data_IF_998937090753
#
_entry.id   IF_998937090753
#
_cell.length_a   1.000
_cell.length_b   1.000
_cell.length_c   1.000
_cell.angle_alpha   90.00
_cell.angle_beta   90.00
_cell.angle_gamma   90.00
#
_symmetry.space_group_name_H-M   'P 1'
#
loop_
_entity.id
_entity.type
_entity.pdbx_description
1 polymer ?
#
# COMPACT_ATOMS: atom_id res chain seq x y z
N UNK A 1 -24.64 27.66 8.64
CA UNK A 1 -23.37 28.02 8.63
C UNK A 1 -22.64 27.78 9.69
N UNK A 2 -21.54 26.45 9.60
CA UNK A 2 -20.82 26.35 10.78
C UNK A 2 -19.70 26.96 11.21
N UNK A 3 -19.71 27.46 12.69
CA UNK A 3 -18.98 28.41 13.71
C UNK A 3 -17.51 28.41 13.11
N UNK A 4 -16.77 27.42 12.40
CA UNK A 4 -15.81 26.94 12.68
C UNK A 4 -14.97 27.26 11.60
N UNK A 5 -15.47 28.25 10.58
CA UNK A 5 -14.45 28.23 8.99
C UNK A 5 -14.51 26.79 8.62
N UNK A 6 -13.56 26.90 7.50
CA UNK A 6 -13.65 25.98 6.20
C UNK A 6 -12.41 24.86 7.09
N UNK A 7 -12.85 23.65 7.49
CA UNK A 7 -11.65 22.67 7.41
C UNK A 7 -10.41 22.86 6.91
N UNK A 8 -9.57 23.55 7.38
CA UNK A 8 -8.21 23.62 6.38
C UNK A 8 -6.66 22.55 7.80
N UNK A 9 -7.20 22.00 8.52
CA UNK A 9 -6.17 21.00 9.26
C UNK A 9 -6.83 19.68 10.53
N UNK A 10 -7.23 18.81 10.02
CA UNK A 10 -7.35 17.60 11.20
C UNK A 10 -6.49 16.63 11.61
N UNK A 11 -6.63 15.86 12.54
CA UNK A 11 -5.24 15.19 13.37
C UNK A 11 -4.10 14.74 12.65
N UNK A 12 -3.17 15.92 11.86
CA UNK A 12 -1.81 16.40 11.55
C UNK A 12 -2.13 16.49 10.07
N UNK A 13 -3.18 16.22 9.19
CA UNK A 13 -3.54 16.51 8.06
C UNK A 13 -3.86 17.85 7.48
N UNK A 14 -3.49 18.47 6.39
CA UNK A 14 -3.55 19.35 5.57
C UNK A 14 -4.78 19.38 4.54
N UNK A 15 -5.74 19.97 4.67
CA UNK A 15 -6.84 19.95 3.71
C UNK A 15 -7.17 21.18 3.01
N UNK A 16 -6.90 20.67 1.62
CA UNK A 16 -7.16 22.29 0.90
C UNK A 16 -8.42 22.22 -0.03
N UNK A 17 -9.78 22.11 0.14
CA UNK A 17 -10.84 22.35 -0.53
C UNK A 17 -10.87 22.87 -2.27
N UNK A 18 -11.55 22.60 -2.87
CA UNK A 18 -12.06 23.45 -4.06
C UNK A 18 -13.11 22.54 -4.58
N UNK A 19 -13.79 23.10 -5.60
CA UNK A 19 -14.87 22.86 -6.27
C UNK A 19 -14.63 21.47 -7.38
N UNK A 20 -13.81 21.32 -7.39
CA UNK A 20 -13.14 20.20 -8.00
C UNK A 20 -12.94 18.81 -7.77
N UNK A 21 -12.99 19.29 -6.16
CA UNK A 21 -12.31 18.00 -4.94
C UNK A 21 -11.80 18.42 -3.37
N UNK A 22 -10.93 17.95 -2.96
CA UNK A 22 -10.45 17.65 -1.96
C UNK A 22 -9.04 17.05 -1.86
N UNK A 23 -8.30 18.32 -1.80
CA UNK A 23 -6.69 17.57 -1.74
C UNK A 23 -6.03 17.64 -0.33
N UNK A 24 -5.50 16.38 0.14
CA UNK A 24 -5.43 15.85 1.87
C UNK A 24 -3.82 15.58 1.94
N UNK A 25 -3.11 16.42 2.00
CA UNK A 25 -1.53 16.32 2.23
C UNK A 25 -0.83 16.36 3.92
N UNK A 26 0.45 16.32 3.97
CA UNK A 26 1.15 16.27 5.09
C UNK A 26 2.71 17.02 4.90
N UNK A 27 2.26 18.18 3.92
CA UNK A 27 3.47 19.14 3.49
C UNK A 27 4.71 19.89 4.98
N UNK A 28 3.84 19.86 5.97
CA UNK A 28 4.64 20.66 6.61
C UNK A 28 5.43 19.74 7.74
N UNK A 29 4.67 18.46 7.26
CA UNK A 29 5.38 17.26 8.80
C UNK A 29 6.31 16.91 7.89
N UNK A 30 6.09 16.54 6.40
CA UNK A 30 7.05 15.93 5.67
C UNK A 30 8.47 17.01 5.41
N UNK A 31 8.06 18.33 5.71
CA UNK A 31 9.17 19.46 5.93
C UNK A 31 10.30 19.31 7.56
N UNK A 32 9.30 19.12 8.33
CA UNK A 32 9.61 18.93 9.69
C UNK A 32 10.42 17.57 10.09
N UNK A 33 9.86 16.37 9.26
CA UNK A 33 10.71 15.21 9.44
C UNK A 33 12.33 15.00 8.62
N UNK A 34 12.34 15.90 7.51
CA UNK A 34 13.18 16.32 6.92
C UNK A 34 14.38 17.08 7.58
N UNK A 35 13.41 17.82 8.45
CA UNK A 35 14.51 19.23 8.84
C UNK A 35 15.37 18.24 10.55
N UNK A 36 14.52 17.11 10.53
CA UNK A 36 15.12 16.32 11.93
C UNK A 36 15.69 15.65 11.17
N UNK A 37 15.98 14.84 9.98
CA UNK A 37 16.71 13.72 9.59
C UNK A 37 17.76 14.08 8.81
N UNK A 38 17.33 15.22 7.94
CA UNK A 38 18.35 15.72 6.68
C UNK A 38 19.22 16.80 7.54
N UNK A 39 20.57 16.33 7.42
CA UNK A 39 21.90 17.45 8.12
C UNK A 39 21.77 18.58 6.86
N UNK A 40 20.78 18.47 6.16
CA UNK A 40 21.32 19.39 4.18
C UNK A 40 21.88 18.59 3.81
N UNK A 41 22.46 17.30 3.43
CA UNK A 41 23.36 16.21 2.59
C UNK A 41 22.70 15.57 2.03
N UNK A 42 21.83 15.42 2.19
CA UNK A 42 20.41 14.12 1.19
C UNK A 42 20.31 15.13 -0.08
N UNK A 43 20.92 14.08 -1.09
CA UNK A 43 20.50 14.93 -2.62
C UNK A 43 19.22 13.81 -2.95
N UNK A 44 18.32 14.85 -3.31
CA UNK A 44 16.84 14.39 -3.94
C UNK A 44 16.84 13.45 -5.07
N UNK A 45 15.59 12.24 -4.78
CA UNK A 45 15.71 10.86 -6.07
C UNK A 45 14.41 11.07 -5.67
N UNK A 46 14.17 10.54 -7.26
CA UNK A 46 12.55 10.54 -7.69
C UNK A 46 12.24 8.74 -8.06
N UNK A 47 12.78 8.36 -6.75
CA UNK A 47 11.82 6.78 -6.42
C UNK A 47 12.47 6.66 -4.83
N UNK A 48 11.41 6.24 -3.75
CA UNK A 48 11.53 6.15 -2.39
C UNK A 48 12.59 4.43 -2.46
N UNK A 49 12.52 4.06 -3.45
CA UNK A 49 13.44 2.54 -3.50
C UNK A 49 14.16 2.23 -5.11
N UNK A 50 14.86 1.94 -5.04
CA UNK A 50 15.77 1.29 -6.15
C UNK A 50 15.32 -0.46 -6.57
N UNK A 51 14.77 -0.43 -7.32
CA UNK A 51 14.48 -1.62 -8.31
C UNK A 51 15.92 -3.07 -8.06
N UNK A 52 17.10 -3.02 -7.61
CA UNK A 52 18.40 -3.29 -7.22
C UNK A 52 18.14 -3.76 -5.78
N UNK A 53 17.36 -3.11 -4.94
CA UNK A 53 17.39 -2.93 -3.42
C UNK A 53 17.24 -4.06 -2.97
N UNK A 54 17.97 -4.77 -2.18
CA UNK A 54 18.52 -6.21 -1.89
C UNK A 54 18.71 -5.74 -0.36
N UNK A 55 17.40 -6.18 0.82
CA UNK A 55 17.47 -6.03 2.06
C UNK A 55 17.68 -7.69 2.59
N UNK A 56 19.16 -8.05 3.53
CA UNK A 56 19.09 -8.91 4.24
C UNK A 56 19.39 -8.31 6.10
N UNK A 57 19.87 -9.72 6.13
CA UNK A 57 19.89 -9.61 7.99
C UNK A 57 21.57 -8.16 7.91
N UNK A 58 22.05 -8.36 7.25
CA UNK A 58 23.49 -7.73 6.55
C UNK A 58 24.67 -8.28 8.50
N UNK A 59 24.55 -9.56 8.91
CA UNK A 59 24.78 -9.22 10.16
C UNK A 59 26.29 -8.96 10.64
N UNK A 60 27.43 -9.21 9.30
CA UNK A 60 28.70 -8.66 9.71
C UNK A 60 28.60 -6.65 9.47
N UNK A 61 27.35 -5.67 8.89
CA UNK A 61 27.46 -4.81 8.59
C UNK A 61 27.15 -3.98 9.84
N UNK A 62 27.57 -3.03 9.58
CA UNK A 62 27.86 -1.77 10.58
C UNK A 62 26.72 -1.24 11.65
N UNK A 63 26.47 -1.44 12.77
CA UNK A 63 25.24 -0.99 13.54
C UNK A 63 24.68 0.52 14.01
N UNK A 64 23.48 0.24 13.67
CA UNK A 64 23.05 1.64 13.62
C UNK A 64 21.98 2.04 14.95
N UNK A 65 22.25 2.75 15.70
CA UNK A 65 21.57 3.35 16.71
C UNK A 65 19.76 2.82 16.65
N UNK A 66 19.45 1.97 17.55
CA UNK A 66 18.19 0.82 17.53
C UNK A 66 17.31 2.58 17.67
N UNK A 67 17.40 3.57 17.96
CA UNK A 67 16.47 4.39 18.65
C UNK A 67 16.34 5.59 17.72
N UNK A 68 17.54 5.99 16.99
CA UNK A 68 17.30 6.57 15.64
C UNK A 68 16.09 6.23 14.72
N UNK A 69 17.16 4.71 14.43
CA UNK A 69 16.40 4.00 13.69
C UNK A 69 14.63 3.76 14.02
N UNK A 70 14.13 3.67 14.69
CA UNK A 70 12.77 3.75 15.30
C UNK A 70 12.47 5.03 15.34
N UNK A 71 12.82 6.06 15.14
CA UNK A 71 12.73 7.31 15.16
C UNK A 71 12.08 7.59 14.46
N UNK A 72 12.84 7.79 12.83
CA UNK A 72 12.78 7.33 11.35
C UNK A 72 11.39 6.88 10.66
N UNK A 73 11.46 5.53 11.15
CA UNK A 73 10.62 4.32 11.01
C UNK A 73 8.97 4.80 11.50
N UNK A 74 8.89 4.88 12.38
CA UNK A 74 7.78 5.83 13.14
C UNK A 74 7.30 7.22 12.30
N UNK A 75 8.37 7.91 11.99
CA UNK A 75 8.05 9.43 11.30
C UNK A 75 7.71 8.63 9.25
N UNK A 76 8.67 8.25 9.55
CA UNK A 76 7.40 7.79 8.03
C UNK A 76 6.59 6.54 7.62
N UNK A 77 6.03 5.45 8.80
CA UNK A 77 5.17 5.46 9.18
C UNK A 77 3.35 5.91 9.49
N UNK A 78 3.66 7.38 10.30
CA UNK A 78 2.75 8.72 10.01
C UNK A 78 2.39 9.05 8.89
N UNK A 79 4.04 9.56 7.97
CA UNK A 79 3.21 10.10 7.06
C UNK A 79 2.43 9.12 5.93
N UNK A 80 3.07 7.92 5.66
CA UNK A 80 2.08 7.00 5.10
C UNK A 80 0.33 7.32 4.94
N UNK A 81 -0.06 7.59 5.52
CA UNK A 81 -1.31 8.24 5.87
C UNK A 81 -1.88 9.09 4.56
N UNK A 82 -0.64 10.00 4.32
CA UNK A 82 -1.05 10.57 3.32
C UNK A 82 -0.51 10.46 1.60
N UNK A 83 0.59 9.16 1.83
CA UNK A 83 1.80 8.76 1.41
C UNK A 83 1.87 8.02 0.94
N UNK A 84 0.32 7.02 0.19
CA UNK A 84 0.62 5.67 -0.26
C UNK A 84 1.90 5.39 -0.84
N UNK A 85 2.92 6.38 -1.67
CA UNK A 85 3.67 6.06 -2.68
C UNK A 85 5.25 5.49 -1.70
N UNK A 86 5.46 5.76 -0.50
CA UNK A 86 6.24 5.29 0.24
C UNK A 86 6.21 3.81 1.07
N UNK A 87 4.82 3.65 0.86
CA UNK A 87 4.27 2.26 2.22
C UNK A 87 4.87 1.50 1.82
N UNK A 88 5.61 0.70 0.65
CA UNK A 88 6.18 -0.26 0.05
C UNK A 88 7.57 -0.23 1.48
N UNK A 89 8.37 0.72 0.96
CA UNK A 89 9.56 0.85 0.96
C UNK A 89 9.51 1.39 2.90
N UNK A 90 9.09 1.55 3.39
CA UNK A 90 8.70 1.89 4.40
C UNK A 90 8.57 0.42 4.94
N UNK A 91 7.74 -0.10 4.80
CA UNK A 91 7.03 -1.49 5.47
C UNK A 91 8.52 -2.21 5.28
N UNK A 92 8.97 -2.62 4.18
CA UNK A 92 10.21 -3.05 3.85
C UNK A 92 10.97 -2.60 4.92
N UNK A 93 11.81 -1.91 4.98
CA UNK A 93 12.28 -0.99 6.22
C UNK A 93 12.16 -1.60 7.79
N UNK A 94 11.17 -1.10 8.23
CA UNK A 94 10.36 -1.87 9.48
C UNK A 94 10.96 -2.77 9.98
N UNK A 95 10.85 -4.14 8.80
CA UNK A 95 11.18 -5.13 9.51
C UNK A 95 12.60 -5.46 9.92
N UNK A 96 13.56 -4.07 9.88
CA UNK A 96 14.99 -4.48 10.53
C UNK A 96 15.07 -4.02 11.93
N UNK A 97 13.82 -2.87 11.95
CA UNK A 97 13.72 -2.35 13.65
C UNK A 97 14.45 -2.52 14.85
N UNK A 98 14.50 -3.88 14.88
CA UNK A 98 14.99 -4.71 16.10
C UNK A 98 16.20 -4.84 16.00
N UNK A 99 17.36 -5.18 15.14
CA UNK A 99 18.59 -4.56 14.49
C UNK A 99 19.18 -4.21 13.35
N UNK A 100 18.92 -3.23 13.35
CA UNK A 100 19.57 -2.12 12.59
C UNK A 100 20.70 -1.85 12.15
N UNK A 101 20.77 -2.11 10.97
CA UNK A 101 22.22 -1.81 10.20
C UNK A 101 22.55 -0.68 9.19
N UNK A 102 23.66 -0.17 9.00
CA UNK A 102 23.87 0.70 7.69
C UNK A 102 23.16 0.80 6.86
N UNK A 103 23.46 -0.48 5.93
CA UNK A 103 22.61 -1.06 4.72
C UNK A 103 21.25 -0.45 4.91
N UNK A 104 20.29 -0.80 6.13
CA UNK A 104 18.93 0.04 6.43
C UNK A 104 18.76 1.11 6.63
N UNK A 105 19.47 1.99 7.29
CA UNK A 105 19.47 3.33 7.23
C UNK A 105 20.25 3.66 5.87
N UNK A 106 20.66 3.40 5.51
CA UNK A 106 20.81 3.62 3.64
C UNK A 106 19.46 3.66 3.00
N UNK A 107 19.15 2.34 2.95
CA UNK A 107 17.51 2.44 2.63
C UNK A 107 16.56 3.31 2.74
N UNK A 108 16.43 3.99 4.15
CA UNK A 108 15.82 4.71 4.98
C UNK A 108 16.08 6.29 4.71
N UNK A 109 16.91 6.62 4.40
CA UNK A 109 18.09 7.71 4.04
C UNK A 109 17.31 7.84 2.56
N UNK A 110 17.21 7.11 1.65
CA UNK A 110 16.86 7.18 -0.05
C UNK A 110 15.31 7.09 0.01
N UNK A 111 14.36 6.74 1.12
CA UNK A 111 12.89 7.08 0.88
C UNK A 111 12.66 9.09 1.42
N UNK A 112 13.89 9.37 2.35
CA UNK A 112 14.10 10.93 3.10
C UNK A 112 14.38 11.60 1.70
N UNK A 113 15.43 10.98 0.49
CA UNK A 113 15.76 11.43 -0.63
C UNK A 113 14.40 12.18 -1.73
N UNK A 114 13.85 10.81 -1.66
CA UNK A 114 12.21 11.08 -1.98
C UNK A 114 11.75 12.02 -1.53
N UNK A 115 11.54 11.88 -0.41
CA UNK A 115 10.62 12.81 0.13
C UNK A 115 11.08 14.37 -0.16
N UNK A 116 12.37 14.50 0.07
CA UNK A 116 12.67 16.03 -0.45
C UNK A 116 12.63 16.41 -1.52
N UNK A 117 12.66 15.38 -3.08
CA UNK A 117 12.19 15.50 -4.45
C UNK A 117 10.65 15.76 -4.04
N UNK A 118 10.09 14.95 -3.11
CA UNK A 118 8.49 15.72 -3.44
C UNK A 118 7.80 15.89 -2.17
N UNK A 119 8.03 17.01 -1.58
CA UNK A 119 7.78 17.71 -0.41
C UNK A 119 6.70 17.73 0.04
N UNK A 120 5.35 18.68 -1.35
CA UNK A 120 4.43 18.35 -1.44
C UNK A 120 3.46 17.60 -1.86
N UNK A 121 3.74 16.41 -2.54
CA UNK A 121 2.72 15.64 -2.87
C UNK A 121 1.90 15.19 -1.73
N UNK A 122 0.50 14.89 -1.95
CA UNK A 122 -0.92 14.26 -1.18
C UNK A 122 -1.83 13.72 -2.20
N UNK A 123 -2.77 13.18 -1.53
CA UNK A 123 -3.56 12.51 -2.21
C UNK A 123 -5.09 13.63 -2.73
N UNK A 124 -5.49 13.30 -3.81
CA UNK A 124 -6.30 14.15 -4.61
C UNK A 124 -8.01 13.25 -4.57
N UNK A 125 -8.95 13.76 -3.68
CA UNK A 125 -10.20 13.85 -4.05
C UNK A 125 -11.00 13.99 -4.71
N UNK A 126 -11.45 13.52 -6.04
CA UNK A 126 -12.33 13.91 -6.69
C UNK A 126 -14.03 13.91 -6.58
N UNK A 127 -14.45 15.40 -6.54
CA UNK A 127 -15.81 15.72 -6.19
C UNK A 127 -16.47 15.08 -7.99
N UNK A 128 -16.07 14.89 -8.72
CA UNK A 128 -16.70 14.52 -10.32
C UNK A 128 -17.35 12.63 -10.01
N UNK A 129 -16.74 12.11 -9.46
CA UNK A 129 -16.46 10.59 -9.28
C UNK A 129 -17.96 9.39 -8.93
N UNK A 130 -18.42 8.74 -10.17
CA UNK A 130 -19.37 8.26 -9.46
C UNK A 130 -19.00 7.28 -8.15
N UNK A 131 -19.72 6.93 -7.37
CA UNK A 131 -19.59 6.61 -6.02
C UNK A 131 -19.61 4.74 -6.47
N UNK A 132 -18.51 4.58 -6.30
CA UNK A 132 -18.50 2.49 -6.82
C UNK A 132 -16.95 2.24 -5.44
N UNK A 133 -17.10 1.11 -5.12
CA UNK A 133 -16.08 0.35 -4.47
C UNK A 133 -15.45 -0.74 -5.51
N UNK A 134 -14.04 -0.67 -5.31
CA UNK A 134 -13.46 -1.79 -6.01
C UNK A 134 -12.26 -1.66 -4.96
N UNK A 135 -11.58 -2.69 -4.86
CA UNK A 135 -10.16 -3.37 -4.52
C UNK A 135 -9.17 -3.94 -5.81
N UNK A 136 -7.89 -3.92 -5.33
CA UNK A 136 -7.02 -4.31 -6.20
C UNK A 136 -5.71 -5.52 -5.44
N UNK A 137 -5.45 -6.28 -5.88
CA UNK A 137 -4.44 -7.15 -4.84
C UNK A 137 -3.65 -7.38 -6.05
N UNK A 138 -2.30 -8.02 -4.71
CA UNK A 138 -0.91 -8.31 -5.59
C UNK A 138 0.18 -9.06 -4.71
N UNK A 139 0.43 -9.74 -5.23
CA UNK A 139 1.33 -10.48 -4.01
C UNK A 139 3.22 -10.40 -4.80
N UNK A 140 3.92 -9.72 -4.27
CA UNK A 140 5.62 -10.34 -4.30
C UNK A 140 5.69 -11.95 -3.99
N UNK A 141 5.54 -12.45 -4.62
CA UNK A 141 6.20 -14.03 -3.89
C UNK A 141 7.82 -14.04 -3.70
N UNK A 142 7.87 -15.29 -2.24
CA UNK A 142 8.90 -15.24 -1.62
C UNK A 142 10.09 -13.58 -2.15
N UNK A 143 9.41 -12.82 -2.07
CA UNK A 143 10.47 -11.92 -1.86
C UNK A 143 11.12 -11.28 -0.83
N UNK A 144 10.52 -11.93 0.46
CA UNK A 144 11.73 -11.36 1.56
C UNK A 144 12.97 -12.28 1.61
N UNK A 145 13.79 -11.83 1.47
CA UNK A 145 15.15 -12.99 1.13
C UNK A 145 15.29 -13.29 2.49
N UNK A 146 14.54 -12.57 3.78
CA UNK A 146 15.18 -13.77 5.45
C UNK A 146 14.50 -14.45 5.98
N UNK A 147 13.41 -15.00 5.14
CA UNK A 147 11.91 -15.73 6.04
C UNK A 147 11.35 -16.32 4.16
N UNK A 148 12.01 -16.05 3.09
CA UNK A 148 11.03 -16.54 1.56
C UNK A 148 9.77 -16.28 1.73
N UNK A 149 8.81 -15.41 2.47
CA UNK A 149 7.62 -15.07 2.72
C UNK A 149 7.44 -13.73 1.52
N UNK A 150 6.15 -13.91 0.93
CA UNK A 150 5.59 -13.24 0.06
C UNK A 150 5.27 -11.38 0.87
N UNK A 151 5.26 -10.81 -0.35
CA UNK A 151 4.53 -8.94 0.28
C UNK A 151 3.11 -9.32 -0.33
N UNK A 152 2.38 -8.69 0.25
CA UNK A 152 1.09 -8.78 0.16
C UNK A 152 0.80 -7.17 -0.35
N UNK A 153 -0.19 -6.96 -1.12
CA UNK A 153 -0.04 -5.56 -1.66
C UNK A 153 -1.68 -5.56 -2.12
N UNK A 154 -2.24 -4.15 -1.32
CA UNK A 154 -3.61 -3.95 -1.38
C UNK A 154 -3.99 -2.12 -1.52
N UNK A 155 -5.03 -2.28 -2.31
CA UNK A 155 -5.66 -0.92 -2.58
C UNK A 155 -6.81 -0.61 -2.85
N UNK A 156 -7.90 -0.03 -2.22
CA UNK A 156 -9.18 0.20 -2.23
C UNK A 156 -9.54 1.49 -2.65
N UNK A 157 -10.78 1.34 -3.48
CA UNK A 157 -11.40 2.80 -4.12
C UNK A 157 -12.86 2.67 -3.90
N UNK A 158 -12.46 4.45 -3.78
CA UNK A 158 -14.43 4.80 -3.16
C UNK A 158 -14.51 5.62 -4.61
N UNK A 159 -14.78 5.60 -5.41
CA UNK A 159 -14.96 6.24 -7.43
C UNK A 159 -13.89 5.72 -7.62
N UNK A 160 -13.19 6.97 -8.04
CA UNK A 160 -11.86 7.29 -8.38
C UNK A 160 -10.91 7.55 -7.36
N UNK A 161 -11.12 7.67 -6.17
CA UNK A 161 -10.33 8.11 -5.07
C UNK A 161 -9.59 6.70 -4.34
N UNK A 162 -8.48 6.79 -3.53
CA UNK A 162 -7.80 5.42 -2.82
C UNK A 162 -7.73 6.53 -1.56
N UNK A 163 -9.02 5.21 -1.08
CA UNK A 163 -9.21 5.06 0.58
C UNK A 163 -8.49 4.31 1.49
N UNK A 164 -8.56 3.28 0.61
CA UNK A 164 -7.37 2.40 1.60
C UNK A 164 -6.46 1.83 1.37
N UNK A 165 -5.07 1.13 1.87
CA UNK A 165 -3.61 0.71 1.14
C UNK A 165 -3.11 0.29 1.98
N UNK A 166 -2.17 -0.87 1.81
CA UNK A 166 -1.24 -2.02 2.50
C UNK A 166 -0.58 -2.73 1.95
N UNK A 167 0.65 -2.35 2.50
CA UNK A 167 1.50 -3.66 2.49
C UNK A 167 2.12 -4.39 3.45
N UNK A 168 2.04 -5.88 3.40
CA UNK A 168 2.34 -6.36 4.29
C UNK A 168 2.77 -7.35 3.96
N UNK A 169 3.87 -8.46 4.66
CA UNK A 169 4.52 -9.54 4.80
C UNK A 169 3.74 -10.97 5.19
N UNK A 170 3.27 -11.54 4.31
CA UNK A 170 2.46 -12.66 4.54
C UNK A 170 3.58 -13.43 6.03
N UNK A 171 2.07 -13.70 6.46
CA UNK A 171 2.65 -14.90 7.96
C UNK A 171 3.21 -15.98 7.85
N UNK A 172 2.79 -16.68 6.87
CA UNK A 172 2.85 -17.72 6.24
C UNK A 172 3.97 -18.26 5.20
N UNK A 173 4.99 -18.99 4.82
CA UNK A 173 5.23 -19.00 3.57
C UNK A 173 4.28 -19.76 2.73
N UNK A 174 3.87 -18.64 0.90
CA UNK A 174 3.49 -19.39 0.39
C UNK A 174 4.07 -20.69 -0.40
N UNK A 175 3.96 -21.46 -0.61
CA UNK A 175 4.50 -22.31 -1.84
C UNK A 175 4.50 -22.21 -3.45
N UNK A 176 3.68 -21.39 -3.66
CA UNK A 176 3.60 -21.26 -5.10
C UNK A 176 3.31 -20.02 -5.08
N UNK A 177 3.12 -19.12 -6.10
CA UNK A 177 3.08 -17.18 -6.76
C UNK A 177 1.37 -17.95 -6.77
N UNK A 178 0.76 -18.46 -6.77
CA UNK A 178 -0.80 -18.71 -6.85
C UNK A 178 -0.80 -18.61 -5.55
N UNK A 179 -0.40 -19.39 -4.76
CA UNK A 179 -0.66 -19.35 -3.33
C UNK A 179 -0.72 -18.17 -2.90
N UNK A 180 0.11 -17.62 -2.89
CA UNK A 180 0.94 -15.75 -2.28
C UNK A 180 -0.32 -14.63 -3.08
N UNK A 181 -0.74 -14.83 -4.45
CA UNK A 181 -1.69 -14.26 -4.68
C UNK A 181 -3.06 -14.48 -3.92
N UNK A 182 -3.45 -15.49 -4.19
CA UNK A 182 -4.86 -15.83 -3.37
C UNK A 182 -4.70 -15.25 -2.01
N UNK A 183 -3.74 -15.23 -1.17
CA UNK A 183 -3.77 -14.91 0.18
C UNK A 183 -3.62 -13.34 0.38
N UNK A 184 -3.57 -13.12 -0.51
CA UNK A 184 -3.41 -11.50 -1.17
C UNK A 184 -4.98 -11.26 -1.21
N UNK A 185 -5.71 -11.40 -2.12
CA UNK A 185 -6.96 -11.58 -2.51
C UNK A 185 -7.77 -11.65 -1.32
N UNK A 186 -7.80 -12.69 -0.11
CA UNK A 186 -8.63 -12.89 0.84
C UNK A 186 -8.14 -12.04 1.12
N UNK A 187 -7.37 -10.82 1.98
CA UNK A 187 -6.79 -10.30 2.78
C UNK A 187 -7.46 -9.30 2.14
N UNK A 188 -7.60 -8.76 0.63
CA UNK A 188 -8.23 -7.74 0.66
C UNK A 188 -10.11 -7.86 0.35
N UNK A 189 -10.42 -8.72 -0.14
CA UNK A 189 -12.10 -9.09 0.58
C UNK A 189 -12.38 -8.86 1.71
N UNK A 190 -11.19 -9.38 2.77
CA UNK A 190 -11.93 -9.27 4.12
C UNK A 190 -11.75 -7.47 4.57
N UNK A 191 -10.67 -6.47 3.60
CA UNK A 191 -10.84 -5.19 3.67
C UNK A 191 -12.14 -4.54 2.94
N UNK A 192 -12.65 -5.20 1.54
CA UNK A 192 -13.55 -4.55 1.37
C UNK A 192 -15.11 -4.83 1.84
N UNK A 193 -15.21 -6.03 2.57
CA UNK A 193 -16.34 -6.68 3.17
C UNK A 193 -16.57 -5.46 4.30
N UNK A 194 -15.07 -4.85 5.24
CA UNK A 194 -15.30 -4.39 6.14
C UNK A 194 -16.14 -3.06 4.94
N UNK A 195 -14.96 -2.45 4.59
CA UNK A 195 -16.16 -0.94 4.40
C UNK A 195 -17.24 -1.15 3.19
N UNK A 196 -17.97 -2.14 3.21
CA UNK A 196 -19.03 -2.69 2.31
C UNK A 196 -20.14 -2.42 3.98
N UNK A 197 -19.65 -2.78 4.78
CA UNK A 197 -20.74 -2.83 6.21
C UNK A 197 -20.56 -1.57 6.74
N UNK A 198 -19.24 -0.89 6.60
CA UNK A 198 -19.07 0.54 7.11
C UNK A 198 -19.74 1.38 6.56
N UNK A 199 -19.94 1.11 4.93
CA UNK A 199 -20.47 2.55 4.28
C UNK A 199 -22.33 1.77 4.15
N UNK A 200 -22.35 1.02 4.33
CA UNK A 200 -23.91 0.77 4.71
C UNK A 200 -24.60 1.24 5.88
N UNK A 201 -24.03 1.96 6.83
CA UNK A 201 -24.31 2.86 8.09
C UNK A 201 -24.20 3.99 7.49
N UNK A 202 -23.68 4.36 6.22
CA UNK A 202 -24.03 5.81 5.72
C UNK A 202 -24.93 5.76 4.82
N UNK A 203 -26.13 4.55 4.58
CA UNK A 203 -26.68 4.52 3.47
C UNK A 203 -26.30 4.35 1.99
N UNK A 204 -24.99 3.39 2.00
CA UNK A 204 -24.57 3.27 0.64
C UNK A 204 -24.25 1.50 0.30
N UNK A 205 -25.18 1.15 -0.81
CA UNK A 205 -24.81 -0.21 -0.19
C UNK A 205 -24.40 -0.81 -1.77
N UNK A 206 -23.46 -2.06 -1.56
CA UNK A 206 -22.48 -1.90 -2.92
C UNK A 206 -23.05 -3.66 -2.76
N UNK A 207 -23.51 -4.24 -3.85
CA UNK A 207 -23.87 -5.76 -4.09
C UNK A 207 -22.13 -6.76 -3.86
N UNK A 208 -21.96 -6.46 -5.01
CA UNK A 208 -20.80 -7.23 -6.40
C UNK A 208 -19.62 -6.54 -5.95
N UNK A 209 -18.77 -6.50 -5.12
CA UNK A 209 -17.76 -5.50 -5.18
C UNK A 209 -16.65 -6.06 -6.10
N UNK A 210 -16.17 -5.60 -6.93
CA UNK A 210 -14.92 -5.49 -8.26
C UNK A 210 -13.69 -5.83 -7.31
N UNK A 211 -13.38 -7.24 -7.37
CA UNK A 211 -12.17 -7.19 -6.90
C UNK A 211 -11.24 -7.55 -7.61
N UNK A 212 -9.97 -6.76 -8.04
CA UNK A 212 -9.25 -7.29 -9.24
C UNK A 212 -7.49 -7.39 -9.05
N UNK A 213 -7.28 -8.86 -9.77
CA UNK A 213 -6.47 -9.80 -9.12
C UNK A 213 -6.00 -10.12 -10.86
N UNK A 214 -4.42 -9.91 -10.68
CA UNK A 214 -3.58 -10.57 -12.13
C UNK A 214 -3.42 -12.54 -12.45
N UNK A 215 -3.79 -12.90 -11.10
CA UNK A 215 -3.30 -14.29 -10.88
C UNK A 215 -4.79 -14.64 -11.86
N UNK A 216 -4.82 -15.34 -12.87
CA UNK A 216 -6.06 -16.22 -13.66
C UNK A 216 -5.55 -17.82 -12.65
N UNK A 217 -4.77 -18.40 -12.17
CA UNK A 217 -4.73 -19.23 -11.62
C UNK A 217 -5.69 -19.20 -10.13
N UNK A 218 -5.51 -17.94 -9.28
CA UNK A 218 -5.77 -17.62 -8.05
C UNK A 218 -7.19 -17.68 -8.44
N UNK A 219 -7.52 -16.79 -9.46
CA UNK A 219 -9.01 -16.56 -10.14
C UNK A 219 -10.26 -17.85 -10.04
N UNK A 220 -9.45 -18.70 -10.79
CA UNK A 220 -9.61 -20.32 -11.36
C UNK A 220 -10.09 -20.85 -9.34
N UNK A 221 -8.82 -20.98 -8.70
CA UNK A 221 -8.83 -21.83 -7.84
C UNK A 221 -10.06 -21.05 -7.13
N UNK A 222 -10.19 -20.18 -6.95
CA UNK A 222 -11.61 -19.44 -6.38
C UNK A 222 -13.01 -19.70 -6.89
N UNK A 223 -12.95 -19.84 -8.28
CA UNK A 223 -14.11 -19.92 -8.75
C UNK A 223 -14.36 -21.24 -8.60
N UNK A 224 -13.62 -22.40 -9.16
CA UNK A 224 -13.81 -23.68 -9.00
C UNK A 224 -13.87 -24.68 -8.20
N UNK A 225 -14.57 -24.93 -7.06
CA UNK A 225 -14.88 -25.94 -5.99
C UNK A 225 -13.90 -27.28 -6.06
N UNK A 226 -13.57 -28.06 -7.26
CA UNK A 226 -12.62 -28.94 -7.20
C UNK A 226 -11.46 -29.04 -7.13
N UNK A 227 -10.94 -27.64 -7.38
CA UNK A 227 -9.32 -27.99 -7.29
C UNK A 227 -8.52 -28.08 -5.73
N UNK A 228 -9.55 -28.16 -4.63
CA UNK A 228 -9.09 -27.82 -3.55
C UNK A 228 -8.42 -29.25 -2.82
N UNK A 229 -8.30 -30.21 -3.59
CA UNK A 229 -7.63 -31.13 -3.10
C UNK A 229 -5.65 -31.39 -2.34
N UNK A 230 -5.19 -30.53 -3.26
CA UNK A 230 -4.26 -29.79 -2.49
C UNK A 230 -3.66 -28.53 -2.10
N UNK A 231 -4.23 -28.42 -1.27
CA UNK A 231 -3.79 -27.15 -0.41
C UNK A 231 -4.79 -26.81 0.87
N UNK A 232 -3.95 -27.60 1.88
CA UNK A 232 -4.74 -28.52 3.02
C UNK A 232 -3.95 -26.68 3.96
N UNK A 233 -3.22 -25.87 3.80
CA UNK A 233 -1.91 -25.26 4.79
C UNK A 233 -2.67 -24.04 4.74
N UNK A 234 -3.15 -23.05 4.12
CA UNK A 234 -4.38 -22.16 4.21
C UNK A 234 -6.23 -22.64 3.96
N UNK A 235 -6.50 -23.78 4.24
CA UNK A 235 -7.70 -23.75 3.91
C UNK A 235 -8.89 -23.00 4.32
N UNK A 236 -8.39 -21.99 5.58
CA UNK A 236 -9.72 -21.44 5.71
C UNK A 236 -9.47 -20.14 4.52
N UNK A 237 -8.71 -19.89 4.71
CA UNK A 237 -8.22 -18.68 3.66
C UNK A 237 -9.10 -18.81 2.45
N UNK A 238 -9.02 -19.86 1.52
CA UNK A 238 -9.73 -20.58 0.35
C UNK A 238 -11.21 -20.33 0.90
N UNK A 239 -11.47 -21.62 1.45
CA UNK A 239 -13.29 -21.29 1.98
C UNK A 239 -13.47 -19.51 2.21
N UNK A 240 -12.65 -18.80 2.69
CA UNK A 240 -13.44 -17.28 2.96
C UNK A 240 -13.49 -16.89 1.45
N UNK A 241 -12.58 -16.73 1.05
CA UNK A 241 -12.42 -15.88 -0.51
C UNK A 241 -13.79 -16.08 -1.69
N UNK A 242 -13.55 -17.64 -1.50
CA UNK A 242 -14.43 -18.33 -2.18
C UNK A 242 -16.03 -18.19 -1.93
N UNK A 243 -16.19 -18.44 -0.65
CA UNK A 243 -17.61 -18.33 0.28
C UNK A 243 -18.25 -16.71 -0.37
N UNK A 244 -17.64 -15.75 -0.33
CA UNK A 244 -17.52 -14.56 -0.22
C UNK A 244 -17.99 -14.63 -1.84
N UNK A 245 -17.03 -14.81 -2.75
CA UNK A 245 -17.69 -14.67 -4.54
C UNK A 245 -19.04 -15.97 -4.40
N UNK A 246 -19.03 -16.81 -4.15
CA UNK A 246 -20.27 -17.75 -4.49
C UNK A 246 -21.42 -16.71 -3.77
N UNK A 247 -21.43 -16.14 -2.96
CA UNK A 247 -22.76 -15.34 -2.27
C UNK A 247 -22.82 -14.35 -3.23
N UNK A 248 -21.98 -13.71 -4.00
CA UNK A 248 -22.02 -12.66 -4.78
C UNK A 248 -21.61 -11.25 -3.79
N UNK A 249 -20.83 -11.03 -2.70
CA UNK A 249 -20.26 -10.02 -2.08
C UNK A 249 -19.32 -9.39 -3.11
N UNK A 250 -18.27 -10.34 -3.91
CA UNK A 250 -17.24 -9.70 -4.47
C UNK A 250 -17.54 -10.44 -5.72
N UNK A 251 -16.79 -9.75 -7.11
CA UNK A 251 -16.57 -10.12 -8.31
C UNK A 251 -14.92 -10.31 -8.96
N UNK A 252 -14.47 -11.71 -8.78
CA UNK A 252 -13.33 -11.67 -8.99
C UNK A 252 -12.58 -11.77 -10.49
N UNK A 253 -11.76 -10.07 -10.94
CA UNK A 253 -11.90 -10.07 -11.97
C UNK A 253 -10.03 -9.64 -12.45
N UNK A 254 -9.93 -10.64 -13.58
CA UNK A 254 -8.69 -10.74 -14.08
C UNK A 254 -7.89 -8.77 -14.30
N UNK A 255 -7.12 -8.57 -14.59
CA UNK A 255 -6.61 -7.36 -14.23
C UNK A 255 -5.29 -7.61 -14.72
N UNK A 256 -5.00 -6.73 -16.40
CA UNK A 256 -3.61 -7.34 -16.87
C UNK A 256 -1.95 -6.26 -15.69
N UNK A 257 -1.02 -7.14 -15.65
CA UNK A 257 0.19 -6.72 -14.85
C UNK A 257 0.62 -5.20 -15.01
N UNK A 258 0.13 -5.22 -16.49
CA UNK A 258 0.73 -3.40 -16.45
C UNK A 258 -0.78 -2.35 -15.87
N UNK A 259 -1.64 -3.24 -15.64
CA UNK A 259 -2.82 -2.19 -15.13
C UNK A 259 -3.01 -2.85 -13.45
N UNK A 260 -2.29 -3.21 -12.91
CA UNK A 260 -2.30 -4.08 -11.72
C UNK A 260 -1.16 -2.49 -10.51
N UNK A 261 -2.38 -2.17 -10.09
CA UNK A 261 -2.14 -1.20 -9.13
C UNK A 261 -1.56 -1.08 -7.82
N UNK A 262 -2.00 -2.66 -7.65
CA UNK A 262 -1.15 -2.86 -6.16
C UNK A 262 0.16 -3.16 -6.26
N UNK A 263 1.11 -3.39 -7.40
CA UNK A 263 2.36 -3.47 -7.61
C UNK A 263 3.29 -2.32 -6.64
N UNK A 264 2.69 -1.52 -6.85
CA UNK A 264 3.80 -0.31 -6.19
C UNK A 264 3.58 -0.62 -4.98
N UNK A 265 2.90 -1.70 -3.91
CA UNK A 265 3.02 -2.05 -2.54
C UNK A 265 3.40 -3.49 -2.45
N UNK A 266 3.90 -4.15 -3.17
CA UNK A 266 4.38 -5.52 -2.91
C UNK A 266 6.05 -5.46 -3.33
N UNK A 267 6.57 -4.35 -4.33
CA UNK A 267 8.19 -4.38 -4.92
C UNK A 267 8.83 -3.03 -4.89
N UNK A 268 9.60 -2.90 -4.97
CA UNK A 268 10.54 -1.83 -5.83
C UNK A 268 10.11 -1.65 -7.59
N UNK A 269 9.98 -0.48 -7.88
CA UNK A 269 9.97 -0.52 -9.10
C UNK A 269 10.77 0.83 -10.27
N UNK A 270 10.71 0.63 -11.25
CA UNK A 270 11.57 1.34 -11.77
C UNK A 270 10.52 2.59 -12.43
N UNK A 271 11.37 3.86 -12.51
CA UNK A 271 10.93 5.49 -12.11
C UNK A 271 8.98 5.38 -13.56
N UNK A 272 9.53 4.41 -14.48
CA UNK A 272 8.78 4.98 -15.12
C UNK A 272 7.01 4.72 -14.27
N UNK A 273 7.31 3.16 -14.38
CA UNK A 273 5.74 2.36 -13.73
C UNK A 273 5.47 3.28 -12.06
N UNK A 274 6.68 3.64 -11.51
CA UNK A 274 6.44 4.11 -10.09
C UNK A 274 5.84 5.39 -10.16
N UNK A 275 5.84 6.29 -10.99
CA UNK A 275 5.51 7.32 -11.63
C UNK A 275 3.73 7.19 -11.82
N UNK A 276 3.86 6.80 -13.23
CA UNK A 276 2.52 6.15 -13.41
C UNK A 276 1.42 5.63 -12.30
N UNK A 277 1.77 4.06 -11.40
CA UNK A 277 1.43 4.09 -10.52
C UNK A 277 0.88 5.25 -9.46
N UNK A 278 1.83 6.14 -9.46
CA UNK A 278 1.62 7.18 -8.39
C UNK A 278 0.40 7.87 -8.86
N UNK A 279 0.13 8.41 -10.38
CA UNK A 279 -0.67 9.09 -10.97
C UNK A 279 -2.12 8.11 -10.70
N UNK A 280 -2.23 7.41 -10.98
CA UNK A 280 -3.41 6.46 -10.94
C UNK A 280 -3.89 6.20 -9.17
N UNK A 281 -2.84 6.41 -8.45
CA UNK A 281 -3.06 6.10 -6.88
C UNK A 281 -3.80 7.72 -6.64
N UNK A 282 -4.21 8.22 -7.90
CA UNK A 282 -3.93 10.16 -7.04
C UNK A 282 -3.10 10.25 -6.53
N UNK A 283 -1.74 10.54 -6.17
CA UNK A 283 -0.91 10.68 -5.69
C UNK A 283 -0.42 12.33 -6.40
N UNK A 284 -0.77 13.77 -6.32
CA UNK A 284 -0.31 14.26 -7.11
C UNK A 284 0.28 15.76 -6.13
N UNK A 285 0.82 16.94 -6.86
CA UNK A 285 1.13 17.71 -6.19
C UNK A 285 -0.22 18.91 -5.92
N UNK A 286 -0.43 19.74 -5.18
CA UNK A 286 -1.35 20.99 -4.90
C UNK A 286 -1.59 21.43 -6.59
N UNK A 287 -2.87 21.89 -6.89
CA UNK A 287 -3.41 22.54 -8.17
C UNK A 287 -2.54 24.31 -7.83
#
# INVERSE_FOLDING_TARGET
MSLMGELQFFLGLQIKKGPEGTFVHQAKYTKDILRKFDKGDLKPMATPMSTQTALDADEEGEVVDQREYRGMIGSLLYLTATRPDIQFAVCLCARFQASPKLSHRQAVKRIFRYLKYTPELGLWFSSASLLSLRGYSDADFAGCRLEHKSTSGTCQFLGSSLVSWSSRKQSSVATSTTEAEYIAAASCCSQLLWMKSTLSDFGLSFRKIPLLVDSSSAISIAKNPVLHSRTKHIDVRFHFLRDHYEKGDIDLIHVETENQLADIFTKPLDLSIFAHLCGELGVCYPF
#
